data_IF_090256179360
#
_entry.id   IF_090256179360
#
_cell.length_a   1.000
_cell.length_b   1.000
_cell.length_c   1.000
_cell.angle_alpha   90.00
_cell.angle_beta   90.00
_cell.angle_gamma   90.00
#
_symmetry.space_group_name_H-M   'P 1'
#
loop_
_entity.id
_entity.type
_entity.pdbx_description
1 polymer ?
#
# COMPACT_ATOMS: atom_id res chain seq x y z
N UNK A 1 -24.36 -61.34 -4.73
CA UNK A 1 -23.79 -60.61 -6.15
C UNK A 1 -23.86 -59.27 -5.87
N UNK A 2 -23.49 -58.58 -4.61
CA UNK A 2 -23.34 -57.21 -3.85
C UNK A 2 -22.22 -56.69 -3.81
N UNK A 3 -21.05 -57.31 -3.80
CA UNK A 3 -19.95 -56.91 -3.11
C UNK A 3 -19.06 -55.51 -3.97
N UNK A 4 -19.70 -55.44 -5.11
CA UNK A 4 -18.53 -54.17 -6.04
C UNK A 4 -19.88 -53.14 -6.06
N UNK A 5 -20.75 -53.02 -5.95
CA UNK A 5 -21.64 -51.80 -5.69
C UNK A 5 -21.31 -50.71 -4.71
N UNK A 6 -20.96 -51.18 -3.18
CA UNK A 6 -20.08 -50.55 -1.92
C UNK A 6 -19.00 -50.29 -2.23
N UNK A 7 -18.26 -50.56 -3.03
CA UNK A 7 -16.88 -50.39 -3.48
C UNK A 7 -16.54 -48.91 -4.02
N UNK A 8 -17.65 -48.83 -5.40
CA UNK A 8 -18.00 -47.57 -6.18
C UNK A 8 -18.54 -46.45 -5.03
N UNK A 9 -19.26 -46.80 -4.08
CA UNK A 9 -20.04 -45.87 -2.82
C UNK A 9 -18.91 -45.21 -2.08
N UNK A 10 -18.01 -45.90 -1.84
CA UNK A 10 -16.59 -45.82 -0.85
C UNK A 10 -15.81 -44.78 -1.46
N UNK A 11 -15.78 -45.10 -3.06
CA UNK A 11 -14.86 -44.36 -3.67
C UNK A 11 -15.22 -42.86 -4.17
N UNK A 12 -17.04 -42.53 -4.55
CA UNK A 12 -17.50 -41.62 -4.84
C UNK A 12 -17.88 -41.14 -3.18
N UNK A 13 -17.38 -41.10 -2.59
CA UNK A 13 -17.53 -40.84 -0.89
C UNK A 13 -15.88 -40.28 -0.72
N UNK A 14 -15.11 -40.55 -0.93
CA UNK A 14 -13.51 -40.41 -0.71
C UNK A 14 -12.93 -39.57 -1.79
N UNK A 15 -13.61 -39.31 -3.01
CA UNK A 15 -13.74 -38.22 -3.83
C UNK A 15 -14.15 -36.98 -3.89
N UNK A 16 -15.19 -36.93 -3.25
CA UNK A 16 -15.79 -35.93 -2.75
C UNK A 16 -15.53 -35.35 -1.83
N UNK A 17 -15.16 -35.77 -0.76
CA UNK A 17 -14.79 -35.33 0.75
C UNK A 17 -13.29 -34.33 0.76
N UNK A 18 -12.35 -35.17 -0.46
CA UNK A 18 -11.04 -35.08 -0.83
C UNK A 18 -11.06 -33.70 -2.07
N UNK A 19 -12.43 -33.41 -3.18
CA UNK A 19 -12.86 -32.12 -3.74
C UNK A 19 -13.24 -31.12 -2.50
N UNK A 20 -13.71 -30.97 -1.24
CA UNK A 20 -14.12 -30.30 -0.82
C UNK A 20 -12.99 -30.17 0.19
N UNK A 21 -12.07 -30.82 0.64
CA UNK A 21 -10.82 -30.34 1.18
C UNK A 21 -10.12 -29.21 0.02
N UNK A 22 -9.92 -29.68 -1.20
CA UNK A 22 -9.23 -29.12 -2.45
C UNK A 22 -10.45 -27.34 -2.81
N UNK A 23 -11.64 -27.56 -2.19
CA UNK A 23 -12.47 -26.37 -2.27
C UNK A 23 -12.23 -25.55 -1.14
N UNK A 24 -11.87 -25.85 -0.01
CA UNK A 24 -11.06 -25.40 1.34
C UNK A 24 -9.95 -24.30 0.39
N UNK A 25 -10.14 -23.19 -0.39
CA UNK A 25 -8.93 -22.54 -1.06
C UNK A 25 -7.89 -21.68 0.12
N UNK A 26 -6.54 -22.27 0.28
CA UNK A 26 -5.97 -21.40 0.83
C UNK A 26 -5.29 -20.05 -0.14
N UNK A 27 -6.48 -18.92 0.39
CA UNK A 27 -6.11 -17.58 0.34
C UNK A 27 -4.50 -17.38 0.32
N UNK A 28 -3.42 -17.35 -0.63
CA UNK A 28 -2.38 -17.02 -0.93
C UNK A 28 -2.43 -15.35 -1.16
N UNK A 29 -2.05 -15.01 0.42
CA UNK A 29 -1.66 -13.24 0.15
C UNK A 29 -0.18 -13.46 -0.36
N UNK A 30 -0.34 -12.21 -1.73
CA UNK A 30 1.27 -12.08 -2.64
C UNK A 30 1.29 -10.41 -1.82
N UNK A 31 2.71 -10.75 -0.94
CA UNK A 31 3.11 -9.57 -0.20
C UNK A 31 3.78 -8.96 -1.65
N UNK A 32 3.34 -7.45 -1.48
CA UNK A 32 3.91 -6.37 -2.38
C UNK A 32 4.78 -5.61 -1.83
N UNK A 33 6.45 -5.77 -1.74
CA UNK A 33 7.21 -4.98 -0.61
C UNK A 33 7.56 -4.02 -1.44
N UNK A 34 7.75 -2.63 -1.43
CA UNK A 34 8.13 -1.50 -1.49
C UNK A 34 9.63 -0.60 -0.54
N UNK A 35 10.44 -0.54 -1.24
CA UNK A 35 11.28 0.14 -0.78
C UNK A 35 11.17 1.74 -0.88
N UNK A 36 11.49 2.78 0.34
CA UNK A 36 10.94 4.00 0.10
C UNK A 36 12.47 4.32 0.45
N UNK A 37 13.10 5.14 -0.65
CA UNK A 37 14.25 6.20 -0.57
C UNK A 37 13.42 7.58 0.11
N UNK A 38 14.50 8.12 0.86
CA UNK A 38 14.11 9.42 1.17
C UNK A 38 15.49 10.26 0.55
N UNK A 39 15.22 11.45 1.04
CA UNK A 39 15.89 12.83 0.81
C UNK A 39 17.00 13.03 2.39
N UNK A 40 17.74 14.02 2.64
CA UNK A 40 18.23 13.96 3.84
C UNK A 40 17.24 14.92 5.01
N UNK A 41 15.89 15.42 4.43
CA UNK A 41 15.01 16.17 5.33
C UNK A 41 14.03 15.28 5.82
N UNK A 42 13.86 13.64 4.84
CA UNK A 42 12.87 12.63 5.28
C UNK A 42 11.73 13.18 3.93
N UNK A 43 11.95 13.60 3.20
CA UNK A 43 10.84 13.71 2.28
C UNK A 43 10.98 12.88 1.02
N UNK A 44 10.08 11.67 0.61
CA UNK A 44 10.37 10.47 -0.34
C UNK A 44 10.21 10.84 -1.54
N UNK A 45 11.48 10.13 -2.09
CA UNK A 45 11.62 11.07 -3.45
C UNK A 45 12.36 9.82 -4.31
N UNK A 46 11.82 8.51 -4.40
CA UNK A 46 12.16 7.56 -4.79
C UNK A 46 11.60 6.08 -4.49
N UNK A 47 10.72 5.37 -4.80
CA UNK A 47 9.94 4.40 -4.55
C UNK A 47 10.05 3.18 -5.24
N UNK A 48 11.11 1.85 -4.86
CA UNK A 48 11.29 1.05 -5.54
C UNK A 48 10.79 -0.65 -5.36
N UNK A 49 11.10 -1.86 -6.01
CA UNK A 49 9.95 -2.99 -5.70
C UNK A 49 11.21 -3.78 -5.33
N UNK A 50 11.25 -5.17 -5.59
CA UNK A 50 11.95 -5.60 -4.81
C UNK A 50 13.22 -6.54 -6.03
N UNK A 51 12.53 -6.05 -7.35
CA UNK A 51 13.42 -6.67 -8.40
C UNK A 51 14.60 -4.92 -8.69
N UNK A 52 14.23 -3.60 -8.21
CA UNK A 52 15.12 -2.67 -7.89
C UNK A 52 14.61 -1.94 -9.25
N UNK A 53 13.39 -2.41 -9.71
CA UNK A 53 12.47 -1.50 -10.81
C UNK A 53 12.14 0.18 -9.79
N UNK A 54 12.24 0.91 -10.56
CA UNK A 54 11.60 2.36 -9.78
C UNK A 54 10.67 2.26 -10.38
N UNK A 55 9.36 2.40 -9.26
CA UNK A 55 8.02 2.27 -9.52
C UNK A 55 7.37 3.97 -9.56
N UNK A 56 8.00 4.61 -8.64
CA UNK A 56 7.81 6.27 -8.28
C UNK A 56 8.98 6.88 -8.20
N UNK A 57 9.03 8.10 -8.43
CA UNK A 57 9.85 9.54 -8.68
C UNK A 57 9.60 10.64 -8.25
N UNK A 58 9.49 11.35 -7.14
CA UNK A 58 9.19 12.63 -6.74
C UNK A 58 10.30 13.76 -6.76
N UNK A 59 9.54 14.48 -6.68
CA UNK A 59 10.56 15.85 -6.80
C UNK A 59 10.00 17.04 -6.17
N UNK A 60 10.50 17.71 -4.76
CA UNK A 60 10.02 18.07 -4.15
C UNK A 60 10.60 20.19 -4.36
N UNK A 61 10.07 21.05 -4.34
CA UNK A 61 10.64 22.44 -4.01
C UNK A 61 11.26 22.75 -2.93
N UNK A 62 11.96 23.54 -2.43
CA UNK A 62 12.01 23.94 -0.83
C UNK A 62 11.06 23.74 -0.06
N UNK A 63 9.90 24.33 -0.29
CA UNK A 63 8.41 24.13 0.47
C UNK A 63 7.91 23.10 0.08
N UNK A 64 7.99 22.60 -0.38
CA UNK A 64 7.26 20.92 -0.72
C UNK A 64 6.47 21.13 -1.30
N UNK A 65 6.75 22.05 -2.47
CA UNK A 65 5.70 21.65 -4.27
C UNK A 65 6.10 20.71 -4.63
N UNK A 66 5.21 20.02 -5.40
CA UNK A 66 5.57 18.58 -6.03
C UNK A 66 6.11 19.33 -7.46
N UNK A 67 6.87 18.59 -8.15
CA UNK A 67 7.10 18.78 -9.41
C UNK A 67 6.60 17.60 -10.13
N UNK A 68 4.95 17.62 -10.59
CA UNK A 68 4.27 17.03 -11.38
C UNK A 68 3.15 16.66 -10.10
N UNK A 69 2.51 15.38 -10.59
CA UNK A 69 1.51 14.98 -9.56
C UNK A 69 1.39 14.89 -8.41
N UNK A 70 1.08 15.23 -7.72
CA UNK A 70 0.99 14.84 -5.47
C UNK A 70 0.40 13.81 -5.61
N UNK A 71 1.17 12.94 -4.93
CA UNK A 71 0.92 11.55 -4.77
C UNK A 71 0.59 11.29 -3.59
N UNK A 72 -0.45 10.53 -2.94
CA UNK A 72 -1.14 10.50 -2.03
C UNK A 72 -0.12 9.39 -1.24
N UNK A 73 -0.28 9.94 0.31
CA UNK A 73 0.76 8.82 1.42
C UNK A 73 1.52 9.78 2.12
N UNK A 74 3.02 9.20 2.24
CA UNK A 74 3.87 9.50 3.06
C UNK A 74 4.92 10.53 2.04
N UNK A 75 4.69 11.48 1.75
CA UNK A 75 5.86 12.51 1.37
C UNK A 75 6.70 13.50 1.29
N UNK A 76 6.48 14.66 1.81
CA UNK A 76 7.18 15.64 1.82
C UNK A 76 7.47 15.62 3.21
N UNK A 77 9.07 15.73 3.88
CA UNK A 77 9.27 15.51 5.15
C UNK A 77 8.61 14.16 5.72
N UNK A 78 8.47 13.08 5.01
CA UNK A 78 7.92 11.62 5.75
C UNK A 78 6.22 12.02 6.12
N UNK A 79 5.85 13.16 5.83
CA UNK A 79 4.31 13.78 6.34
C UNK A 79 3.54 12.89 5.70
N UNK A 80 1.75 13.02 5.89
CA UNK A 80 0.98 12.01 4.85
C UNK A 80 0.54 13.42 3.58
N UNK A 81 0.29 13.01 2.47
CA UNK A 81 0.34 13.96 1.81
C UNK A 81 -0.76 13.76 0.96
N UNK A 82 -2.03 14.49 0.75
CA UNK A 82 -2.77 14.32 0.32
C UNK A 82 -3.67 14.62 -1.20
N UNK A 83 -3.55 13.73 -2.21
CA UNK A 83 -3.27 14.13 -3.55
C UNK A 83 -4.59 15.02 -4.48
N UNK A 84 -6.20 15.03 -3.44
CA UNK A 84 -6.73 15.68 -3.85
C UNK A 84 -6.39 17.60 -3.56
N UNK A 85 -6.14 17.31 -2.04
CA UNK A 85 -6.38 18.93 -1.71
C UNK A 85 -4.88 19.38 -1.79
N UNK A 86 -3.85 18.73 -1.95
CA UNK A 86 -2.27 18.92 -2.65
C UNK A 86 -1.61 19.55 -0.73
N UNK A 87 -2.42 19.35 0.24
CA UNK A 87 -2.11 19.44 1.68
C UNK A 87 -1.61 18.62 2.31
N UNK A 88 -0.37 18.75 3.39
CA UNK A 88 0.35 17.99 3.66
C UNK A 88 -0.02 17.89 5.22
N UNK A 89 -0.24 16.65 6.05
CA UNK A 89 -0.69 16.79 6.82
C UNK A 89 0.39 16.60 7.96
N UNK A 90 0.78 17.57 9.22
CA UNK A 90 1.66 17.50 9.98
C UNK A 90 1.22 17.14 11.29
N UNK A 91 0.38 16.21 11.67
CA UNK A 91 0.24 15.63 12.44
C UNK A 91 -1.19 16.44 13.84
N UNK A 92 -0.50 17.56 13.70
CA UNK A 92 -1.65 18.89 14.36
C UNK A 92 -1.92 19.95 13.48
N UNK A 93 -1.78 19.95 12.36
CA UNK A 93 -1.81 21.25 11.55
C UNK A 93 -1.39 20.56 9.59
N UNK A 94 -2.43 21.05 9.10
CA UNK A 94 -2.13 20.92 7.27
C UNK A 94 -1.30 21.97 6.78
N UNK A 95 -0.79 21.64 6.59
CA UNK A 95 0.62 23.02 5.46
C UNK A 95 0.20 22.67 4.49
N UNK A 96 0.50 24.22 3.76
CA UNK A 96 0.00 24.34 2.22
C UNK A 96 1.45 24.78 1.74
N UNK A 97 1.84 23.38 0.55
CA UNK A 97 2.92 23.64 0.09
C UNK A 97 2.82 24.77 -1.17
N UNK A 98 2.02 25.33 -1.48
CA UNK A 98 2.04 26.53 -2.81
C UNK A 98 2.32 27.31 -1.87
N UNK A 99 1.73 27.96 -0.68
CA UNK A 99 2.21 29.41 0.27
C UNK A 99 3.27 29.19 1.36
N UNK A 100 3.89 27.47 1.14
CA UNK A 100 4.68 27.47 2.34
C UNK A 100 4.48 27.97 3.87
N UNK A 101 2.98 27.85 4.07
CA UNK A 101 2.56 27.66 5.63
C UNK A 101 1.99 26.80 6.02
N UNK A 102 1.98 26.73 7.19
CA UNK A 102 0.36 26.18 7.39
C UNK A 102 -0.98 27.25 7.47
N UNK A 103 -1.97 26.31 7.39
CA UNK A 103 -3.49 26.84 7.79
C UNK A 103 -4.38 27.44 8.40
N UNK A 104 -3.20 26.96 9.92
CA UNK A 104 -4.10 27.44 10.78
C UNK A 104 -2.68 27.89 11.64
N UNK A 105 -3.34 28.88 13.03
CA UNK A 105 -1.93 29.12 13.82
C UNK A 105 -1.66 27.83 14.67
N UNK A 106 -0.62 28.09 16.08
CA UNK A 106 -0.72 26.63 16.83
C UNK A 106 -1.40 26.76 18.36
N UNK A 107 -1.77 25.50 18.01
CA UNK A 107 -3.10 25.81 19.15
C UNK A 107 -2.45 25.60 20.80
N UNK A 108 -1.02 25.50 20.61
CA UNK A 108 -0.58 25.34 21.81
C UNK A 108 0.06 27.03 22.88
N UNK A 109 -1.06 27.44 23.68
CA UNK A 109 -0.36 28.74 24.12
C UNK A 109 -0.05 28.88 25.39
#
# INVERSE_FOLDING_TARGET
MNKCSDAYGIYLRTLFVFFMYTLFCTSASAQVIRYIHTDGLGSVSVVTDANRNILERREYEPYGTTLGETKGGSGYIGHVMDSVTGLTYMQQRYYDADVGRFLSVDPIK
#
